data_IF_487867266849
#
_entry.id   IF_487867266849
#
_cell.length_a   1.000
_cell.length_b   1.000
_cell.length_c   1.000
_cell.angle_alpha   90.00
_cell.angle_beta   90.00
_cell.angle_gamma   90.00
#
_symmetry.space_group_name_H-M   'P 1'
#
loop_
_entity.id
_entity.type
_entity.pdbx_description
1 polymer ?
#
# COMPACT_ATOMS: atom_id res chain seq x y z
N UNK A 1 -17.70 -8.83 46.14
CA UNK A 1 -17.44 -9.19 44.22
C UNK A 1 -16.23 -9.23 44.05
N UNK A 2 -15.69 -7.99 43.77
CA UNK A 2 -13.77 -7.70 43.94
C UNK A 2 -13.56 -8.86 44.77
N UNK A 3 -13.20 -9.18 46.22
CA UNK A 3 -12.54 -9.50 46.94
C UNK A 3 -12.51 -10.61 47.02
N UNK A 4 -14.08 -11.63 46.55
CA UNK A 4 -14.11 -13.31 45.84
C UNK A 4 -13.51 -13.40 44.91
N UNK A 5 -13.13 -12.02 43.61
CA UNK A 5 -12.11 -12.77 42.58
C UNK A 5 -10.77 -12.41 43.13
N UNK A 6 -10.10 -11.46 44.07
CA UNK A 6 -8.67 -11.40 44.26
C UNK A 6 -8.65 -12.56 45.29
N UNK A 7 -9.17 -13.10 46.07
CA UNK A 7 -8.97 -14.32 46.81
C UNK A 7 -9.26 -15.73 45.91
N UNK A 8 -9.83 -15.29 44.59
CA UNK A 8 -9.64 -16.53 44.05
C UNK A 8 -8.53 -16.65 43.05
N UNK A 9 -8.31 -15.27 42.67
CA UNK A 9 -6.41 -15.44 42.06
C UNK A 9 -5.73 -15.47 42.77
N UNK A 10 -5.78 -15.29 44.34
CA UNK A 10 -4.81 -14.95 45.02
C UNK A 10 -4.63 -16.35 45.49
N UNK A 11 -4.97 -17.66 45.48
CA UNK A 11 -5.36 -19.23 45.78
C UNK A 11 -3.91 -19.83 44.78
N UNK A 12 -3.04 -20.37 45.56
CA UNK A 12 -1.39 -20.43 44.44
C UNK A 12 -2.07 -21.32 43.50
N UNK A 13 -2.87 -22.45 43.56
CA UNK A 13 -3.41 -23.38 42.13
C UNK A 13 -3.72 -22.32 40.79
N UNK A 14 -4.52 -21.24 41.87
CA UNK A 14 -5.07 -20.60 40.23
C UNK A 14 -4.28 -19.33 39.78
N UNK A 15 -3.33 -19.49 40.89
CA UNK A 15 -1.94 -18.46 40.22
C UNK A 15 -0.95 -19.11 39.15
N UNK A 16 -0.71 -20.34 39.98
CA UNK A 16 0.15 -21.02 39.06
C UNK A 16 -0.42 -21.54 37.49
N UNK A 17 -1.86 -21.93 37.63
CA UNK A 17 -2.39 -22.55 36.34
C UNK A 17 -2.09 -20.84 35.26
N UNK A 18 -2.43 -20.06 35.60
CA UNK A 18 -2.53 -18.51 34.91
C UNK A 18 -1.50 -18.41 34.94
N UNK A 19 -0.62 -18.47 35.37
CA UNK A 19 1.21 -18.00 35.04
C UNK A 19 1.58 -19.48 33.53
N UNK A 20 1.03 -20.59 34.11
CA UNK A 20 1.56 -22.05 32.88
C UNK A 20 0.73 -21.55 31.93
N UNK A 21 -0.64 -20.84 31.27
CA UNK A 21 -1.15 -20.62 30.57
C UNK A 21 -0.42 -19.26 29.58
N UNK A 22 -0.39 -18.25 30.41
CA UNK A 22 0.08 -17.25 30.10
C UNK A 22 1.95 -17.63 29.35
N UNK A 23 2.11 -18.06 30.16
CA UNK A 23 3.65 -18.87 29.42
C UNK A 23 3.18 -19.41 28.21
N UNK A 24 2.56 -20.10 28.29
CA UNK A 24 2.40 -21.09 27.18
C UNK A 24 1.92 -20.00 26.02
N UNK A 25 0.86 -19.50 25.79
CA UNK A 25 0.35 -18.35 25.08
C UNK A 25 1.67 -17.72 24.48
N UNK A 26 2.05 -16.83 25.16
CA UNK A 26 3.07 -16.45 25.00
C UNK A 26 4.50 -16.83 24.04
N UNK A 27 4.46 -18.28 24.08
CA UNK A 27 5.51 -19.03 23.59
C UNK A 27 5.30 -19.59 22.42
N UNK A 28 4.06 -19.96 22.40
CA UNK A 28 3.35 -20.05 21.45
C UNK A 28 2.89 -18.91 20.20
N UNK A 29 2.33 -17.74 20.55
CA UNK A 29 2.88 -16.51 19.74
C UNK A 29 4.19 -16.28 19.35
N UNK A 30 5.35 -16.17 20.06
CA UNK A 30 6.48 -16.29 19.61
C UNK A 30 6.76 -16.87 18.96
N UNK A 31 6.73 -18.31 18.72
CA UNK A 31 7.22 -19.44 17.79
C UNK A 31 6.36 -19.21 16.32
N UNK A 32 5.11 -19.13 16.37
CA UNK A 32 4.37 -18.96 15.53
C UNK A 32 4.47 -17.92 14.60
N UNK A 33 4.95 -16.63 14.99
CA UNK A 33 4.82 -15.21 14.64
C UNK A 33 6.17 -14.98 13.67
N UNK A 34 7.33 -15.76 14.01
CA UNK A 34 8.40 -16.05 13.95
C UNK A 34 8.58 -16.55 12.46
N UNK A 35 7.92 -18.25 12.30
CA UNK A 35 7.60 -19.32 11.44
C UNK A 35 8.04 -18.75 9.93
N UNK A 36 7.39 -17.49 9.31
CA UNK A 36 7.66 -17.02 8.04
C UNK A 36 8.97 -16.09 8.06
N UNK A 37 8.65 -14.97 8.78
CA UNK A 37 10.31 -14.71 9.27
C UNK A 37 11.29 -15.35 8.69
N UNK A 38 11.44 -16.17 9.74
CA UNK A 38 12.87 -17.61 9.98
C UNK A 38 12.86 -18.46 8.34
N UNK A 39 11.58 -18.72 7.54
CA UNK A 39 11.61 -19.22 6.29
C UNK A 39 12.29 -18.45 5.09
N UNK A 40 12.29 -17.57 4.86
CA UNK A 40 11.69 -16.37 4.24
C UNK A 40 13.34 -15.95 4.35
N UNK A 41 14.10 -16.14 5.66
CA UNK A 41 15.41 -15.89 5.41
C UNK A 41 16.59 -16.86 5.44
N UNK A 42 15.74 -18.29 5.93
CA UNK A 42 16.47 -19.19 5.62
C UNK A 42 16.17 -19.68 4.14
N UNK A 43 15.77 -19.03 3.15
CA UNK A 43 15.63 -19.12 1.74
C UNK A 43 16.56 -18.32 1.13
N UNK A 44 16.61 -17.37 1.48
CA UNK A 44 17.39 -16.15 0.95
C UNK A 44 18.77 -15.84 1.68
N UNK A 45 18.83 -15.96 2.36
CA UNK A 45 20.04 -15.98 3.29
C UNK A 45 21.38 -16.10 2.77
N UNK A 46 21.45 -17.02 2.51
CA UNK A 46 22.89 -17.29 1.75
C UNK A 46 22.91 -16.62 0.17
N UNK A 47 22.09 -16.60 -0.58
CA UNK A 47 21.96 -15.96 -1.79
C UNK A 47 21.89 -14.55 -1.91
N UNK A 48 21.75 -13.76 -0.53
CA UNK A 48 21.93 -12.94 -0.07
C UNK A 48 23.30 -12.74 0.34
N UNK A 49 23.84 -13.46 0.86
CA UNK A 49 24.91 -13.53 1.26
C UNK A 49 25.87 -11.66 2.13
N UNK A 50 25.18 -11.24 3.05
CA UNK A 50 24.97 -10.17 3.93
C UNK A 50 25.29 -8.86 2.86
N UNK A 51 24.58 -9.09 1.93
CA UNK A 51 24.50 -7.81 0.73
C UNK A 51 25.78 -7.99 -0.17
N UNK A 52 26.48 -9.25 -0.44
CA UNK A 52 27.69 -9.13 -1.19
C UNK A 52 26.82 -10.10 -2.70
N UNK A 53 25.66 -10.58 -2.39
CA UNK A 53 25.32 -11.52 -3.36
C UNK A 53 24.30 -10.54 -4.06
N UNK A 54 23.43 -11.04 -5.17
CA UNK A 54 22.41 -10.58 -6.06
C UNK A 54 21.14 -11.16 -5.46
N UNK A 55 19.77 -10.35 -5.40
CA UNK A 55 18.76 -10.73 -5.33
C UNK A 55 17.48 -9.91 -6.49
N UNK A 56 17.34 -11.32 -7.43
CA UNK A 56 16.09 -11.07 -8.67
C UNK A 56 14.93 -10.12 -8.10
N UNK A 57 14.42 -9.21 -8.73
CA UNK A 57 13.17 -8.08 -8.71
C UNK A 57 11.99 -9.33 -8.01
N UNK A 58 11.79 -10.39 -8.29
CA UNK A 58 10.77 -11.60 -8.15
C UNK A 58 11.16 -12.16 -6.82
N UNK A 59 12.50 -12.04 -6.32
CA UNK A 59 12.64 -12.95 -5.08
C UNK A 59 12.70 -11.60 -3.70
N UNK A 60 12.88 -10.31 -4.24
CA UNK A 60 12.95 -9.24 -3.72
C UNK A 60 11.32 -9.03 -3.36
N UNK A 61 10.40 -9.41 -4.25
CA UNK A 61 9.01 -9.36 -4.40
C UNK A 61 8.75 -10.16 -3.02
N UNK A 62 8.94 -11.46 -3.03
CA UNK A 62 8.58 -12.83 -2.48
C UNK A 62 9.19 -12.18 -0.85
N UNK A 63 10.42 -11.32 -0.93
CA UNK A 63 10.80 -11.50 0.54
C UNK A 63 9.86 -10.03 1.21
N UNK A 64 9.73 -8.87 0.75
CA UNK A 64 8.90 -8.13 0.99
C UNK A 64 7.41 -8.55 1.40
N UNK A 65 6.69 -9.27 0.47
CA UNK A 65 5.50 -9.95 1.10
C UNK A 65 4.89 -10.43 1.92
N UNK A 66 6.53 -10.99 2.77
CA UNK A 66 6.15 -11.73 4.07
C UNK A 66 5.49 -10.78 5.02
N UNK A 67 6.43 -9.31 5.04
CA UNK A 67 6.26 -8.32 6.00
C UNK A 67 4.93 -7.09 5.78
N UNK A 68 4.73 -7.47 4.49
CA UNK A 68 3.25 -6.69 3.42
C UNK A 68 2.25 -7.44 3.88
N UNK A 69 2.11 -8.61 3.78
CA UNK A 69 1.01 -9.62 3.87
C UNK A 69 0.76 -10.43 5.12
N UNK A 70 1.35 -10.72 5.87
CA UNK A 70 1.85 -11.32 7.16
C UNK A 70 1.86 -10.17 8.26
N UNK A 71 2.19 -9.65 8.15
CA UNK A 71 3.27 -9.49 9.97
C UNK A 71 2.39 -7.91 9.93
N UNK A 72 2.52 -7.06 8.98
CA UNK A 72 1.95 -5.60 9.23
C UNK A 72 1.26 -5.10 8.45
N UNK A 73 0.80 -5.37 7.26
CA UNK A 73 -0.64 -5.10 6.56
C UNK A 73 -1.39 -3.88 6.78
N UNK A 74 -1.60 -3.95 7.77
CA UNK A 74 -2.51 -2.82 8.28
C UNK A 74 -1.12 -1.52 8.29
N UNK A 75 -0.14 -1.60 8.99
CA UNK A 75 1.22 -0.43 8.84
C UNK A 75 1.39 -0.14 7.15
N UNK A 76 2.02 -1.45 6.70
CA UNK A 76 2.47 -0.61 5.16
C UNK A 76 1.68 -0.27 3.95
N UNK A 77 0.24 -1.00 4.35
CA UNK A 77 -1.09 0.04 3.75
C UNK A 77 -0.56 1.78 3.29
N UNK A 78 -0.70 1.95 4.83
CA UNK A 78 -0.76 3.14 5.06
C UNK A 78 0.73 3.86 5.05
N UNK A 79 1.97 3.17 4.84
CA UNK A 79 3.14 4.11 4.65
C UNK A 79 3.25 4.19 3.18
N UNK A 80 2.67 3.68 2.18
CA UNK A 80 2.32 3.92 0.94
C UNK A 80 1.21 5.20 1.03
N UNK A 81 0.60 5.42 1.59
CA UNK A 81 -0.71 6.13 1.50
C UNK A 81 0.34 7.59 2.25
N UNK A 82 1.17 7.44 3.41
CA UNK A 82 2.48 8.50 3.63
C UNK A 82 3.08 8.82 3.16
N UNK A 83 3.74 7.98 2.41
CA UNK A 83 4.59 8.22 1.46
C UNK A 83 4.29 9.40 0.04
N UNK A 84 2.99 8.78 -0.03
CA UNK A 84 2.29 9.75 -1.17
C UNK A 84 1.59 11.16 -0.87
N UNK A 85 1.60 11.36 0.29
CA UNK A 85 1.04 12.39 1.13
C UNK A 85 1.88 13.05 1.39
N UNK A 86 3.12 12.90 1.82
CA UNK A 86 4.91 13.32 1.89
C UNK A 86 5.20 14.15 0.94
N UNK A 87 5.47 13.96 -0.43
CA UNK A 87 5.38 14.11 -1.67
C UNK A 87 4.69 15.48 -1.95
N UNK A 88 3.32 15.73 -0.75
CA UNK A 88 2.57 17.50 -1.26
C UNK A 88 3.43 18.48 -0.71
N UNK A 89 4.29 17.89 0.01
CA UNK A 89 5.49 19.25 0.38
C UNK A 89 6.23 19.52 -0.28
N UNK A 90 6.49 18.95 -1.42
CA UNK A 90 7.28 19.12 -2.51
C UNK A 90 6.48 20.82 -3.27
N UNK A 91 6.99 22.09 -3.73
CA UNK A 91 6.28 22.79 -4.74
C UNK A 91 5.95 22.32 -6.02
N UNK A 92 6.82 21.40 -6.34
CA UNK A 92 6.94 21.09 -7.90
C UNK A 92 5.42 20.60 -8.16
N UNK A 93 5.70 18.95 -7.34
CA UNK A 93 4.87 17.91 -7.35
C UNK A 93 3.38 18.43 -7.01
N UNK A 94 3.16 18.89 -5.81
CA UNK A 94 2.06 19.92 -5.29
C UNK A 94 1.40 20.89 -6.19
N UNK A 95 2.20 21.79 -6.96
CA UNK A 95 1.82 22.36 -8.07
C UNK A 95 0.78 21.55 -8.87
N UNK A 96 1.79 20.82 -9.39
CA UNK A 96 1.27 19.96 -10.80
C UNK A 96 -0.11 19.25 -10.04
N UNK A 97 -0.25 18.44 -8.69
CA UNK A 97 -1.29 18.11 -8.44
C UNK A 97 -2.80 18.63 -8.32
N UNK A 98 -2.41 20.09 -8.03
CA UNK A 98 -3.49 21.47 -8.45
C UNK A 98 -4.06 21.47 -9.34
N UNK A 99 -2.99 21.32 -10.29
CA UNK A 99 -3.25 21.42 -11.62
C UNK A 99 -4.06 20.28 -12.49
N UNK A 100 -3.82 19.17 -11.84
CA UNK A 100 -4.50 18.27 -12.49
C UNK A 100 -6.10 18.04 -12.68
N UNK A 101 -6.62 19.31 -11.46
CA UNK A 101 -7.82 18.91 -10.90
C UNK A 101 -8.20 17.78 -10.58
N UNK A 102 -7.63 16.62 -10.34
CA UNK A 102 -8.32 15.07 -9.69
C UNK A 102 -8.23 15.37 -8.13
N UNK A 103 -7.40 16.22 -7.91
CA UNK A 103 -7.72 16.69 -6.17
C UNK A 103 -8.65 17.87 -5.81
N UNK A 104 -9.37 18.29 -6.51
CA UNK A 104 -10.65 19.18 -6.49
C UNK A 104 -12.32 18.82 -6.10
N UNK A 105 -12.75 17.88 -6.03
CA UNK A 105 -13.40 17.50 -5.29
C UNK A 105 -13.59 16.37 -4.74
N UNK A 106 -14.11 15.77 -3.78
CA UNK A 106 -14.61 14.87 -2.63
C UNK A 106 -14.20 13.59 -3.40
N UNK A 107 -15.00 13.84 -4.28
CA UNK A 107 -15.33 12.25 -5.46
C UNK A 107 -14.00 11.98 -6.22
N UNK A 108 -13.64 12.94 -6.56
CA UNK A 108 -12.07 13.13 -7.86
C UNK A 108 -11.17 12.65 -6.80
N UNK A 109 -11.21 12.60 -5.55
CA UNK A 109 -10.00 12.46 -4.95
C UNK A 109 -10.12 10.95 -4.33
N UNK A 110 -11.25 10.51 -4.06
CA UNK A 110 -12.00 9.23 -3.74
C UNK A 110 -11.51 8.31 -4.92
N UNK A 111 -11.94 8.87 -5.73
CA UNK A 111 -11.79 7.77 -7.24
C UNK A 111 -10.11 7.77 -7.27
N UNK A 112 -8.84 8.57 -7.30
CA UNK A 112 -8.04 8.96 -7.73
C UNK A 112 -7.16 8.42 -6.55
N UNK A 113 -7.70 8.40 -5.04
CA UNK A 113 -6.57 7.57 -4.47
C UNK A 113 -7.47 5.81 -4.14
N UNK A 114 -8.31 5.66 -4.68
CA UNK A 114 -8.32 3.86 -4.98
C UNK A 114 -7.92 3.24 -5.73
N UNK A 115 -7.98 4.79 -7.12
CA UNK A 115 -6.97 3.87 -8.63
C UNK A 115 -5.92 3.55 -8.29
N UNK A 116 -4.95 4.56 -7.65
CA UNK A 116 -3.85 4.73 -7.39
C UNK A 116 -3.41 3.37 -6.51
N UNK A 117 -4.22 3.34 -5.01
CA UNK A 117 -3.93 1.70 -4.24
C UNK A 117 -4.21 0.68 -5.42
N UNK A 118 -4.90 0.48 -6.17
CA UNK A 118 -5.02 -0.66 -6.94
C UNK A 118 -3.75 -0.76 -7.62
N UNK A 119 -3.75 0.35 -8.11
CA UNK A 119 -2.89 -0.20 -9.28
C UNK A 119 -1.27 -0.24 -8.57
N UNK A 120 -1.02 0.41 -7.41
CA UNK A 120 0.16 0.34 -6.71
C UNK A 120 0.36 -1.49 -6.11
N UNK A 121 -1.03 -1.30 -5.91
CA UNK A 121 -1.49 -2.86 -5.31
C UNK A 121 -0.83 -3.91 -6.14
N UNK A 122 -1.51 -4.05 -7.13
CA UNK A 122 -1.16 -5.15 -8.34
C UNK A 122 0.37 -5.39 -8.82
N UNK A 123 1.24 -4.76 -8.96
CA UNK A 123 2.61 -4.69 -9.14
C UNK A 123 3.13 -5.21 -7.71
N UNK A 124 3.04 -4.98 -6.89
CA UNK A 124 3.27 -5.32 -5.46
C UNK A 124 2.99 -6.89 -4.87
N UNK A 125 1.47 -7.22 -5.52
CA UNK A 125 1.27 -8.36 -5.46
C UNK A 125 0.80 -9.88 -6.26
N UNK A 126 0.80 -9.12 -7.37
CA UNK A 126 0.73 -10.00 -8.59
C UNK A 126 2.19 -10.11 -9.24
N UNK A 127 2.99 -11.25 -9.53
CA UNK A 127 4.40 -11.76 -10.08
C UNK A 127 4.59 -10.54 -10.84
N UNK A 128 5.56 -9.90 -10.73
CA UNK A 128 6.55 -9.07 -10.95
C UNK A 128 7.06 -9.17 -12.44
N UNK A 129 7.32 -10.74 -12.11
CA UNK A 129 8.14 -11.89 -13.74
C UNK A 129 7.00 -12.06 -14.39
N UNK A 130 5.36 -11.50 -14.31
CA UNK A 130 4.50 -12.36 -15.02
C UNK A 130 4.26 -14.20 -14.98
N UNK A 131 4.86 -14.43 -13.82
CA UNK A 131 5.33 -15.98 -13.75
C UNK A 131 5.34 -16.31 -12.49
N UNK A 132 4.82 -17.63 -11.80
CA UNK A 132 5.00 -17.75 -10.31
C UNK A 132 6.29 -19.10 -10.84
N UNK A 133 6.73 -19.71 -11.61
CA UNK A 133 8.11 -20.19 -11.08
C UNK A 133 8.88 -18.94 -11.65
N UNK A 134 10.17 -18.97 -10.65
CA UNK A 134 11.04 -17.60 -11.14
C UNK A 134 12.20 -18.01 -12.32
N UNK A 135 12.24 -19.25 -12.07
CA UNK A 135 13.74 -19.83 -12.71
C UNK A 135 13.05 -19.79 -14.29
N UNK A 136 11.96 -20.45 -14.40
CA UNK A 136 11.58 -20.07 -15.87
C UNK A 136 11.00 -18.92 -16.37
N UNK A 137 10.99 -18.04 -14.98
CA UNK A 137 10.48 -16.61 -15.67
C UNK A 137 12.00 -15.66 -16.39
N UNK A 138 13.05 -16.16 -15.63
CA UNK A 138 14.54 -15.76 -16.30
C UNK A 138 15.05 -16.10 -17.36
N UNK A 139 14.34 -17.40 -18.17
CA UNK A 139 14.88 -18.15 -18.87
C UNK A 139 13.76 -17.98 -20.39
N UNK A 140 12.54 -17.14 -20.03
CA UNK A 140 11.41 -17.21 -20.97
C UNK A 140 11.81 -16.02 -21.65
N UNK A 141 12.44 -16.21 -22.36
CA UNK A 141 12.79 -14.50 -23.38
C UNK A 141 13.26 -15.23 -25.31
N UNK A 142 13.57 -14.01 -26.18
CA UNK A 142 13.60 -13.84 -26.96
C UNK A 142 11.81 -14.56 -27.73
N UNK A 143 12.48 -14.84 -29.31
CA UNK A 143 10.89 -14.46 -30.31
C UNK A 143 9.60 -15.58 -30.17
N UNK A 144 10.06 -16.54 -28.76
CA UNK A 144 9.73 -17.94 -28.81
C UNK A 144 9.66 -18.51 -27.29
N UNK A 145 9.17 -16.73 -26.34
CA UNK A 145 8.84 -16.41 -25.09
C UNK A 145 7.09 -17.01 -25.41
N UNK A 146 7.06 -17.72 -23.95
CA UNK A 146 5.40 -17.78 -23.87
C UNK A 146 5.05 -16.95 -22.85
N UNK A 147 3.49 -16.61 -23.21
CA UNK A 147 2.87 -15.97 -22.23
C UNK A 147 2.99 -16.01 -21.55
N UNK A 148 2.85 -14.57 -20.53
CA UNK A 148 2.88 -14.46 -18.67
C UNK A 148 1.56 -15.41 -18.25
N UNK A 149 1.58 -15.57 -17.37
CA UNK A 149 0.68 -16.46 -16.64
C UNK A 149 -0.27 -15.57 -15.57
N UNK A 150 0.24 -14.31 -15.18
CA UNK A 150 -0.20 -12.81 -14.71
C UNK A 150 0.42 -11.85 -15.54
N UNK A 151 0.45 -11.38 -16.31
CA UNK A 151 0.84 -9.55 -16.98
C UNK A 151 0.36 -8.73 -16.08
N UNK A 152 -1.03 -8.94 -15.23
CA UNK A 152 -1.18 -8.12 -14.34
C UNK A 152 -0.46 -6.75 -13.60
N UNK A 153 0.94 -7.20 -13.13
CA UNK A 153 1.42 -6.44 -12.36
C UNK A 153 2.23 -4.96 -13.57
N UNK A 154 2.46 -6.06 -14.86
CA UNK A 154 2.84 -5.27 -15.97
C UNK A 154 2.02 -4.49 -16.77
N UNK A 155 0.67 -5.10 -16.86
CA UNK A 155 -0.19 -4.06 -17.53
C UNK A 155 -0.89 -2.15 -16.25
N UNK A 156 -0.49 -2.58 -14.78
CA UNK A 156 -0.87 -1.70 -13.82
C UNK A 156 0.78 -0.89 -13.72
N UNK A 157 1.93 -1.32 -14.25
CA UNK A 157 2.58 -0.49 -14.60
C UNK A 157 3.15 0.63 -15.85
N UNK A 158 2.48 -0.52 -17.25
CA UNK A 158 2.37 0.29 -18.38
C UNK A 158 1.32 1.38 -18.30
N UNK A 159 -0.21 1.09 -17.67
CA UNK A 159 -1.20 2.06 -16.99
C UNK A 159 -0.71 3.15 -16.37
N UNK A 160 0.40 3.26 -15.42
CA UNK A 160 0.74 3.84 -14.91
C UNK A 160 1.90 4.54 -15.76
N UNK A 161 2.95 4.91 -16.48
CA UNK A 161 3.29 5.21 -17.85
C UNK A 161 3.20 5.89 -18.26
N UNK A 162 1.47 5.02 -18.77
CA UNK A 162 1.16 6.49 -19.96
C UNK A 162 -0.17 7.25 -19.28
N UNK A 163 -0.64 7.27 -17.87
CA UNK A 163 -1.39 7.86 -17.33
C UNK A 163 -0.29 9.61 -17.07
N UNK A 164 1.15 8.74 -16.73
CA UNK A 164 2.52 9.76 -16.30
C UNK A 164 2.41 10.30 -17.35
N UNK A 165 2.65 9.64 -18.74
CA UNK A 165 3.15 11.04 -20.07
C UNK A 165 2.49 11.82 -20.18
N UNK A 166 0.90 11.50 -19.26
CA UNK A 166 0.02 12.90 -20.21
C UNK A 166 0.54 14.30 -19.55
N UNK A 167 1.73 14.35 -18.49
CA UNK A 167 2.40 15.48 -17.50
C UNK A 167 3.19 15.51 -17.53
N UNK A 168 4.16 16.94 -17.34
CA UNK A 168 5.46 17.05 -17.32
C UNK A 168 5.97 16.79 -16.36
N UNK A 169 6.36 15.81 -15.63
CA UNK A 169 6.62 15.39 -14.56
C UNK A 169 8.43 15.32 -14.60
N UNK A 170 9.15 16.40 -13.67
CA UNK A 170 10.77 16.25 -13.22
C UNK A 170 11.09 14.73 -13.08
N UNK A 171 12.38 14.24 -13.79
CA UNK A 171 13.07 12.71 -13.30
C UNK A 171 13.22 12.92 -11.86
N UNK A 172 13.43 13.91 -11.41
CA UNK A 172 13.79 14.10 -9.84
C UNK A 172 12.63 14.19 -8.92
N UNK A 173 11.49 14.68 -9.63
CA UNK A 173 10.26 14.43 -8.96
C UNK A 173 10.11 12.58 -8.65
N UNK A 174 10.32 12.19 -10.22
CA UNK A 174 9.72 10.67 -10.12
C UNK A 174 10.94 10.09 -8.75
N UNK A 175 12.01 10.15 -8.88
CA UNK A 175 13.28 9.57 -8.23
C UNK A 175 12.87 9.98 -6.65
N UNK A 176 12.36 11.25 -6.01
CA UNK A 176 12.00 11.73 -4.83
C UNK A 176 10.83 10.47 -4.42
N UNK A 177 9.51 10.46 -5.86
CA UNK A 177 8.24 9.70 -5.13
C UNK A 177 8.79 7.94 -5.12
N UNK A 178 9.94 7.58 -5.78
CA UNK A 178 10.28 6.41 -5.97
C UNK A 178 11.03 6.22 -4.54
N UNK A 179 11.93 6.67 -4.09
CA UNK A 179 12.88 6.91 -3.15
C UNK A 179 11.85 6.68 -2.04
N UNK A 180 10.91 7.38 -1.99
CA UNK A 180 9.52 7.46 -0.64
C UNK A 180 8.93 5.99 -0.88
N UNK A 181 8.83 5.47 -1.67
CA UNK A 181 8.18 4.28 -1.97
C UNK A 181 9.18 2.74 -1.45
N UNK A 182 10.34 2.57 -1.42
CA UNK A 182 11.52 1.94 -0.96
C UNK A 182 11.46 2.11 0.67
N UNK A 183 11.89 3.65 0.78
CA UNK A 183 12.29 4.10 1.99
C UNK A 183 11.19 3.92 3.25
N UNK A 184 10.03 5.22 3.01
CA UNK A 184 9.24 4.93 4.40
C UNK A 184 8.78 3.63 4.87
N UNK A 185 8.20 2.39 4.04
CA UNK A 185 8.00 1.31 4.86
C UNK A 185 9.01 0.89 5.22
N UNK A 186 10.11 0.86 5.67
CA UNK A 186 11.30 0.56 6.82
C UNK A 186 11.33 1.67 7.64
N UNK A 187 11.12 2.63 7.48
CA UNK A 187 11.79 4.38 8.54
C UNK A 187 9.84 3.88 9.42
N UNK A 188 8.71 3.36 9.08
CA UNK A 188 7.74 3.20 9.89
C UNK A 188 7.87 1.83 10.48
N UNK A 189 8.29 0.84 9.96
CA UNK A 189 7.82 -0.64 10.61
C UNK A 189 9.16 -0.34 11.71
N UNK A 190 10.22 0.28 11.51
CA UNK A 190 11.14 0.38 12.29
C UNK A 190 11.30 1.37 13.66
N UNK A 191 10.15 2.19 13.25
CA UNK A 191 9.04 2.54 14.62
C UNK A 191 8.05 2.01 15.52
N UNK A 192 7.23 1.57 14.62
CA UNK A 192 5.48 1.32 15.13
C UNK A 192 5.49 0.19 14.61
N UNK A 193 6.14 -0.69 13.79
CA UNK A 193 6.23 -2.16 14.00
C UNK A 193 6.06 -2.83 14.83
N UNK A 194 5.34 -4.25 14.82
CA UNK A 194 5.55 -4.58 16.08
C UNK A 194 7.16 -5.66 15.95
N UNK A 195 7.82 -5.61 15.09
CA UNK A 195 9.11 -5.94 14.56
C UNK A 195 10.04 -5.07 13.69
N UNK A 196 11.40 -4.44 13.62
CA UNK A 196 12.39 -3.98 12.55
C UNK A 196 12.11 -4.73 10.95
N UNK A 197 12.24 -4.59 10.18
CA UNK A 197 12.84 -5.35 8.82
C UNK A 197 14.22 -5.18 9.02
N UNK A 198 14.58 -6.60 9.02
CA UNK A 198 15.82 -7.17 9.05
C UNK A 198 17.11 -6.49 7.36
N UNK A 199 18.25 -6.54 7.58
CA UNK A 199 19.06 -5.96 6.49
C UNK A 199 18.81 -6.58 4.93
N UNK A 200 18.37 -7.98 5.11
CA UNK A 200 17.80 -8.70 4.13
C UNK A 200 16.62 -7.71 3.51
N UNK A 201 15.63 -7.74 4.39
CA UNK A 201 14.31 -7.57 3.77
C UNK A 201 14.35 -5.91 3.59
N UNK A 202 15.32 -4.85 4.44
CA UNK A 202 15.75 -3.31 3.88
C UNK A 202 16.02 -3.57 1.94
N UNK A 203 16.85 -4.32 2.01
CA UNK A 203 18.07 -4.71 0.85
C UNK A 203 16.79 -5.20 -0.17
N UNK A 204 15.67 -6.10 0.07
CA UNK A 204 14.68 -7.00 -0.99
C UNK A 204 13.75 -5.48 -0.89
N UNK A 205 13.69 -4.56 -0.87
CA UNK A 205 12.80 -3.21 -0.88
C UNK A 205 13.08 -2.09 -1.67
N UNK A 206 14.54 -1.91 -1.21
CA UNK A 206 15.34 -1.23 -2.39
C UNK A 206 15.51 -1.90 -3.80
N UNK A 207 15.87 -3.43 -4.11
CA UNK A 207 16.04 -4.28 -4.87
C UNK A 207 14.93 -4.02 -6.15
N UNK A 208 13.34 -4.24 -5.16
CA UNK A 208 12.23 -4.66 -5.63
C UNK A 208 11.80 -2.96 -6.34
N UNK A 209 12.30 -1.66 -5.58
CA UNK A 209 11.29 -0.74 -5.93
C UNK A 209 12.56 0.06 -6.64
N UNK A 210 13.78 -0.39 -6.87
CA UNK A 210 14.91 0.08 -8.08
C UNK A 210 14.34 -0.53 -9.37
N UNK A 211 13.71 -1.81 -9.57
CA UNK A 211 13.39 -2.32 -10.92
C UNK A 211 11.84 -1.50 -11.06
N UNK A 212 11.38 -1.32 -9.84
CA UNK A 212 10.16 -0.46 -10.78
C UNK A 212 10.66 0.63 -11.31
N UNK A 213 10.97 1.64 -10.62
CA UNK A 213 11.91 2.66 -11.53
C UNK A 213 12.27 2.89 -12.52
N UNK A 214 12.82 1.81 -12.93
CA UNK A 214 13.65 1.35 -14.16
C UNK A 214 12.26 0.98 -15.08
N UNK A 215 11.64 0.14 -14.62
CA UNK A 215 10.18 -0.13 -15.24
C UNK A 215 9.43 1.47 -15.97
N UNK A 216 9.68 2.53 -15.07
CA UNK A 216 9.07 3.56 -14.81
C UNK A 216 10.01 4.93 -15.72
N UNK A 217 11.66 3.89 -16.41
CA UNK A 217 12.13 4.85 -16.86
C UNK A 217 12.40 6.12 -16.59
N UNK A 218 12.60 5.93 -14.77
CA UNK A 218 13.37 7.04 -14.28
C UNK A 218 14.76 6.38 -14.23
N UNK A 219 15.47 8.00 -14.42
CA UNK A 219 16.96 7.88 -14.33
C UNK A 219 17.82 8.59 -13.34
N UNK A 220 18.54 8.09 -13.20
CA UNK A 220 20.07 8.19 -11.91
C UNK A 220 19.50 7.75 -10.58
N UNK A 221 18.42 6.22 -10.45
CA UNK A 221 18.61 5.35 -9.21
C UNK A 221 19.97 5.57 -8.75
N UNK A 222 19.92 5.42 -7.60
CA UNK A 222 20.99 5.24 -6.53
C UNK A 222 21.15 3.73 -6.55
N UNK A 223 22.40 3.73 -6.29
CA UNK A 223 23.13 1.74 -6.97
C UNK A 223 22.93 1.07 -5.75
N UNK A 224 22.25 1.89 -4.40
CA UNK A 224 21.73 1.37 -2.57
C UNK A 224 21.12 1.98 -2.02
N UNK A 225 20.43 1.41 -1.07
CA UNK A 225 19.37 1.76 -0.32
C UNK A 225 20.00 2.97 0.39
N UNK A 226 21.24 2.81 1.03
CA UNK A 226 21.87 4.30 1.76
C UNK A 226 22.13 5.10 0.90
N UNK A 227 22.23 5.10 -0.54
CA UNK A 227 22.28 6.16 -1.36
C UNK A 227 20.84 6.71 -1.79
N UNK A 228 19.99 5.86 -1.80
CA UNK A 228 18.32 6.19 -1.69
C UNK A 228 18.05 7.21 -0.95
N UNK A 229 18.94 6.33 0.37
CA UNK A 229 17.79 7.86 1.57
C UNK A 229 18.89 8.99 1.56
N UNK A 230 20.48 8.98 1.50
CA UNK A 230 20.91 10.29 1.70
C UNK A 230 20.71 11.45 0.08
N UNK A 231 20.39 10.65 -1.24
CA UNK A 231 20.01 11.18 -1.86
C UNK A 231 18.26 11.93 -1.81
N UNK A 232 17.05 10.98 -1.16
CA UNK A 232 15.88 11.48 -0.85
C UNK A 232 15.96 12.62 0.28
N UNK A 233 17.19 12.53 1.19
CA UNK A 233 17.16 13.95 2.01
C UNK A 233 17.94 14.90 1.29
N UNK A 234 18.64 14.76 0.97
CA UNK A 234 19.48 16.03 -0.20
C UNK A 234 18.42 16.69 -0.44
N UNK A 235 17.26 15.92 -1.57
CA UNK A 235 16.14 16.79 -2.06
C UNK A 235 14.86 17.18 -1.15
N UNK A 236 14.81 16.61 -0.06
CA UNK A 236 13.94 16.82 0.57
C UNK A 236 14.52 18.75 1.29
N UNK A 237 15.79 18.60 1.79
CA UNK A 237 16.38 19.93 2.46
C UNK A 237 16.28 20.54 1.53
N UNK A 238 16.30 21.04 0.14
CA UNK A 238 16.69 21.65 -1.21
C UNK A 238 15.26 22.01 -1.78
N UNK A 239 14.56 20.68 -1.86
CA UNK A 239 13.00 21.01 -2.12
C UNK A 239 11.74 21.55 -1.23
N UNK A 240 12.05 20.65 -0.10
CA UNK A 240 10.66 20.42 0.43
C UNK A 240 10.40 21.67 1.25
N UNK A 241 9.73 22.27 0.98
CA UNK A 241 9.65 24.25 1.24
C UNK A 241 8.40 24.66 1.32
N UNK A 242 7.98 25.39 2.83
CA UNK A 242 6.20 26.14 2.36
C UNK A 242 6.04 26.37 1.38
N UNK A 243 4.76 26.13 1.19
CA UNK A 243 3.96 26.65 -0.63
C UNK A 243 2.62 26.40 -0.58
N UNK A 244 2.11 27.42 -0.77
CA UNK A 244 0.39 27.24 -0.77
C UNK A 244 -0.28 26.05 -1.38
N UNK A 245 0.14 25.93 -2.63
CA UNK A 245 -0.36 25.08 -3.47
C UNK A 245 -0.10 22.99 -2.13
N UNK A 246 1.34 23.38 -1.04
CA UNK A 246 1.28 22.25 -0.33
C UNK A 246 0.25 22.20 0.32
N UNK A 247 -0.23 23.35 1.12
CA UNK A 247 -1.30 23.47 1.86
C UNK A 247 -2.64 22.85 1.24
N UNK A 248 -3.03 23.47 -0.06
CA UNK A 248 -4.69 23.44 -0.44
C UNK A 248 -4.71 21.99 -1.00
N UNK A 249 -3.74 21.07 -1.11
CA UNK A 249 -3.34 19.54 -1.64
C UNK A 249 -3.69 18.39 -0.55
N UNK A 250 -3.06 19.20 0.70
CA UNK A 250 -3.11 18.24 1.69
C UNK A 250 -4.35 18.34 2.62
N UNK A 251 -4.78 19.79 2.41
CA UNK A 251 -6.07 19.85 3.46
C UNK A 251 -7.32 18.94 2.65
N UNK A 252 -7.44 19.13 1.02
CA UNK A 252 -8.47 18.41 0.35
C UNK A 252 -8.07 17.15 0.47
N UNK A 253 -7.16 16.51 0.83
CA UNK A 253 -6.92 14.88 1.01
C UNK A 253 -6.99 14.46 2.44
N UNK A 254 -6.42 15.41 3.30
CA UNK A 254 -7.31 14.61 4.77
C UNK A 254 -8.58 15.14 4.77
N UNK A 255 -9.54 15.97 4.51
CA UNK A 255 -10.78 16.21 4.38
C UNK A 255 -11.45 14.87 3.73
N UNK A 256 -11.24 14.56 2.61
CA UNK A 256 -11.63 13.24 1.97
C UNK A 256 -11.20 11.75 3.27
N UNK A 257 -10.22 11.82 3.69
CA UNK A 257 -9.70 10.64 4.54
C UNK A 257 -10.99 11.38 5.77
N UNK A 258 -11.51 12.02 6.29
CA UNK A 258 -11.89 11.71 7.33
C UNK A 258 -13.88 12.45 6.93
N UNK A 259 -13.87 11.96 5.24
CA UNK A 259 -14.93 12.61 5.21
C UNK A 259 -16.47 11.15 5.87
N UNK A 260 -15.93 10.77 6.14
CA UNK A 260 -16.88 9.62 6.54
C UNK A 260 -17.03 9.65 8.41
N UNK A 261 -16.19 10.11 9.00
CA UNK A 261 -15.79 10.91 10.25
C UNK A 261 -17.27 11.61 10.46
N UNK A 262 -18.11 11.63 11.87
CA UNK A 262 -19.12 12.41 12.56
C UNK A 262 -18.61 13.74 12.16
N UNK A 263 -19.11 14.56 12.15
CA UNK A 263 -18.67 16.14 12.65
C UNK A 263 -19.27 16.72 14.17
N UNK A 264 -20.16 15.84 14.62
CA UNK A 264 -20.45 15.83 15.92
C UNK A 264 -19.18 15.48 17.10
N UNK A 265 -19.22 16.63 18.42
CA UNK A 265 -18.20 16.55 19.25
C UNK A 265 -16.48 16.34 18.61
N UNK A 266 -16.66 17.47 17.54
CA UNK A 266 -15.45 17.61 16.95
C UNK A 266 -14.32 16.37 16.39
N UNK A 267 -14.86 15.43 16.20
CA UNK A 267 -14.29 14.17 15.50
C UNK A 267 -13.65 14.41 14.70
N UNK A 268 -14.19 15.07 13.66
CA UNK A 268 -12.87 15.55 12.20
C UNK A 268 -12.11 16.28 12.76
N UNK A 269 -11.96 17.10 13.94
CA UNK A 269 -11.22 18.28 14.08
C UNK A 269 -9.69 17.72 14.92
N UNK A 270 -10.07 16.64 15.75
CA UNK A 270 -9.84 15.53 16.56
C UNK A 270 -9.23 14.83 15.34
N UNK A 271 -9.39 14.48 14.21
CA UNK A 271 -8.82 13.64 13.11
C UNK A 271 -7.61 14.21 12.46
N UNK A 272 -7.92 15.35 12.19
CA UNK A 272 -7.34 16.02 11.42
C UNK A 272 -5.95 16.58 12.23
N UNK A 273 -5.93 16.94 13.36
CA UNK A 273 -4.69 17.25 14.31
C UNK A 273 -4.44 15.31 14.69
N UNK A 274 -4.58 14.45 14.79
CA UNK A 274 -3.90 13.41 14.50
C UNK A 274 -3.36 12.94 13.29
N UNK A 275 -3.71 13.31 11.63
CA UNK A 275 -3.12 13.18 11.15
C UNK A 275 -1.76 13.82 10.76
N UNK A 276 -1.67 15.52 11.41
CA UNK A 276 -1.07 16.46 11.81
C UNK A 276 -0.10 15.79 12.36
N UNK A 277 -0.16 14.63 13.49
CA UNK A 277 0.67 14.12 14.30
C UNK A 277 1.47 13.19 13.62
N UNK A 278 1.05 12.52 12.60
CA UNK A 278 1.77 11.67 12.13
C UNK A 278 3.46 11.96 10.90
N UNK A 279 2.70 13.39 11.02
CA UNK A 279 3.94 13.86 9.86
C UNK A 279 4.99 14.22 10.44
N UNK A 280 6.37 14.17 10.01
CA UNK A 280 7.81 14.51 10.31
C UNK A 280 7.69 15.97 10.17
N UNK A 281 8.83 16.45 11.28
CA UNK A 281 8.62 17.76 10.90
C UNK A 281 8.88 18.84 9.88
N UNK A 282 9.64 18.39 8.50
CA UNK A 282 10.10 18.92 7.45
C UNK A 282 8.70 19.23 6.87
N UNK A 283 7.93 18.02 6.83
CA UNK A 283 6.67 17.85 5.84
C UNK A 283 5.71 19.23 6.08
N UNK A 284 5.25 18.96 7.73
CA UNK A 284 4.45 19.43 8.69
C UNK A 284 4.57 21.23 8.00
N UNK A 285 5.79 21.43 8.61
CA UNK A 285 5.89 22.82 7.94
C UNK A 285 5.88 23.11 6.27
N UNK A 286 6.43 22.48 5.46
CA UNK A 286 6.62 22.36 3.82
C UNK A 286 5.00 22.31 3.85
N UNK A 287 3.83 21.85 4.56
CA UNK A 287 2.39 22.12 3.97
C UNK A 287 1.66 23.15 5.22
N UNK A 288 2.26 24.02 5.84
CA UNK A 288 1.78 25.02 6.36
C UNK A 288 0.78 24.59 7.60
N UNK A 289 1.59 23.35 7.98
CA UNK A 289 0.39 22.90 9.34
C UNK A 289 0.98 23.35 10.70
N UNK A 290 -0.09 24.06 11.37
CA UNK A 290 0.60 23.84 12.85
C UNK A 290 1.03 23.12 13.70
N UNK A 291 2.16 22.93 14.62
CA UNK A 291 2.64 22.41 15.72
C UNK A 291 1.64 21.44 16.91
N UNK A 292 1.44 20.82 16.77
CA UNK A 292 0.46 19.80 17.63
C UNK A 292 0.71 19.84 19.02
N UNK A 293 -0.04 20.19 20.04
CA UNK A 293 0.06 20.08 21.36
C UNK A 293 1.19 18.46 21.79
N UNK A 294 1.92 18.73 22.45
CA UNK A 294 2.93 17.61 22.82
C UNK A 294 2.35 16.46 23.85
N UNK A 295 1.41 16.49 24.28
CA UNK A 295 0.63 15.30 24.74
C UNK A 295 -0.08 14.52 23.64
N UNK A 296 -0.81 15.04 22.94
CA UNK A 296 -1.26 14.81 21.24
C UNK A 296 -0.41 14.06 20.39
N UNK A 297 0.89 14.24 20.58
CA UNK A 297 1.81 13.69 19.54
C UNK A 297 2.11 12.49 20.19
N UNK A 298 2.49 12.30 21.38
CA UNK A 298 3.02 11.81 22.34
C UNK A 298 2.06 10.73 22.71
N UNK A 299 0.52 10.92 22.44
CA UNK A 299 -0.73 10.07 22.82
C UNK A 299 -1.02 9.73 21.43
N UNK A 300 -0.40 9.69 20.19
CA UNK A 300 -0.64 9.04 19.02
C UNK A 300 0.47 8.49 18.84
N UNK A 301 1.74 8.70 18.90
CA UNK A 301 2.76 7.93 19.18
C UNK A 301 2.64 6.36 19.99
N UNK A 302 2.54 6.84 21.37
CA UNK A 302 2.06 6.14 22.80
C UNK A 302 1.35 4.68 22.21
N UNK A 303 -0.31 5.10 21.18
CA UNK A 303 -0.64 4.28 20.54
C UNK A 303 -0.39 3.34 19.58
N UNK A 304 0.58 3.82 18.69
CA UNK A 304 0.96 2.97 17.85
C UNK A 304 1.80 2.37 18.27
N UNK A 305 2.72 2.57 19.40
CA UNK A 305 3.50 1.57 20.20
C UNK A 305 2.90 0.53 20.96
N UNK A 306 1.38 0.79 21.94
CA UNK A 306 0.68 -0.32 22.20
C UNK A 306 0.48 -0.90 21.17
N UNK A 307 -0.52 -0.89 19.82
CA UNK A 307 -0.73 -1.28 19.09
C UNK A 307 0.27 -2.51 18.65
N UNK A 308 1.58 -2.11 18.22
CA UNK A 308 2.81 -2.53 18.28
C UNK A 308 3.34 -3.73 19.36
N UNK A 309 2.86 -3.81 20.22
CA UNK A 309 3.35 -4.55 21.42
C UNK A 309 2.26 -5.55 21.73
N UNK A 310 0.90 -5.21 21.83
CA UNK A 310 0.27 -6.20 21.39
C UNK A 310 -0.11 -7.48 20.31
N UNK A 311 -0.07 -6.73 18.74
CA UNK A 311 0.53 -7.50 17.96
C UNK A 311 1.83 -8.22 18.04
N UNK A 312 2.85 -7.62 18.84
CA UNK A 312 4.02 -8.43 19.05
C UNK A 312 3.51 -9.75 19.81
N UNK A 313 2.84 -9.79 21.20
CA UNK A 313 2.89 -10.58 21.84
C UNK A 313 1.49 -10.96 22.23
N UNK A 314 0.75 -10.63 22.41
CA UNK A 314 -0.92 -10.94 22.63
C UNK A 314 -1.39 -11.82 21.24
N UNK A 315 -1.09 -10.96 20.14
CA UNK A 315 -2.57 -11.76 19.21
C UNK A 315 -1.40 -12.89 18.17
N UNK A 316 -2.18 -14.23 17.46
CA UNK A 316 -1.64 -15.04 16.83
C UNK A 316 -1.30 -14.69 15.61
N UNK A 317 -0.69 -14.88 14.79
CA UNK A 317 0.08 -14.31 13.29
C UNK A 317 -1.13 -15.02 12.54
N UNK A 318 -1.55 -14.17 11.70
CA UNK A 318 -2.13 -14.36 10.12
C UNK A 318 -1.71 -15.80 9.74
N UNK A 319 -2.93 -16.46 9.61
CA UNK A 319 -2.80 -17.90 8.52
C UNK A 319 -2.94 -17.31 7.08
N UNK A 320 -3.55 -16.45 6.89
CA UNK A 320 -3.79 -16.32 5.30
C UNK A 320 -3.42 -14.67 5.02
N UNK A 321 -2.45 -14.68 4.01
CA UNK A 321 -2.43 -12.87 3.76
C UNK A 321 -3.51 -12.33 3.15
N UNK A 322 -3.18 -10.63 3.60
CA UNK A 322 -4.05 -9.62 3.65
C UNK A 322 -3.49 -9.13 2.11
N UNK A 323 -4.23 -8.81 1.37
CA UNK A 323 -3.87 -8.59 -0.21
C UNK A 323 -4.90 -7.64 -0.31
N UNK A 324 -4.80 -6.83 -1.38
CA UNK A 324 -5.63 -5.56 -1.44
C UNK A 324 -6.03 -5.49 -2.74
N UNK A 325 -5.48 -6.55 -4.15
CA UNK A 325 -6.29 -7.07 -4.69
C UNK A 325 -6.53 -8.41 -5.05
N UNK A 326 -7.12 -8.80 -5.98
CA UNK A 326 -7.59 -10.01 -5.80
C UNK A 326 -6.51 -10.67 -6.73
N UNK A 327 -5.76 -12.31 -6.54
CA UNK A 327 -4.28 -12.69 -7.29
C UNK A 327 -5.12 -13.88 -7.65
N UNK A 328 -6.57 -14.14 -7.48
CA UNK A 328 -6.93 -15.31 -7.89
C UNK A 328 -7.20 -15.38 -9.61
N UNK A 329 -7.15 -16.49 -10.12
CA UNK A 329 -7.45 -16.74 -11.36
C UNK A 329 -8.79 -15.63 -11.70
N UNK A 330 -8.79 -15.35 -13.00
CA UNK A 330 -9.95 -14.39 -13.56
C UNK A 330 -11.32 -14.42 -13.35
N UNK A 331 -11.89 -14.68 -12.47
CA UNK A 331 -12.82 -14.97 -12.01
C UNK A 331 -14.44 -14.03 -13.57
N UNK A 332 -15.36 -15.12 -13.94
CA UNK A 332 -16.55 -14.47 -14.58
C UNK A 332 -16.31 -15.17 -16.25
N UNK A 333 -17.36 -14.14 -16.95
CA UNK A 333 -17.41 -14.92 -18.18
C UNK A 333 -16.80 -13.78 -18.99
N UNK A 334 -17.13 -13.76 -20.54
CA UNK A 334 -16.24 -12.74 -21.24
C UNK A 334 -16.08 -11.33 -20.82
N UNK A 335 -14.42 -11.14 -20.96
CA UNK A 335 -13.95 -10.04 -20.59
C UNK A 335 -13.94 -9.69 -18.80
N UNK A 336 -13.68 -10.54 -18.29
CA UNK A 336 -13.30 -10.61 -16.74
C UNK A 336 -13.05 -9.28 -15.98
N UNK A 337 -14.06 -8.80 -14.79
CA UNK A 337 -13.75 -7.56 -14.19
C UNK A 337 -13.35 -7.77 -12.65
N UNK A 338 -11.65 -7.22 -12.28
CA UNK A 338 -11.28 -6.80 -11.27
C UNK A 338 -12.45 -6.20 -9.69
N UNK A 339 -11.81 -6.69 -8.59
CA UNK A 339 -12.51 -5.87 -7.65
C UNK A 339 -11.32 -6.02 -6.56
N UNK A 340 -11.34 -4.70 -5.91
CA UNK A 340 -10.41 -4.97 -4.99
C UNK A 340 -10.94 -5.22 -3.34
N UNK A 341 -10.23 -5.59 -2.54
CA UNK A 341 -10.53 -6.76 -1.32
C UNK A 341 -10.92 -5.72 0.03
N UNK A 342 -10.37 -4.64 -0.57
CA UNK A 342 -11.13 -3.79 0.71
C UNK A 342 -11.77 -2.66 0.02
N UNK A 343 -12.70 -2.03 0.60
CA UNK A 343 -13.28 -0.75 0.04
C UNK A 343 -12.99 0.35 1.00
N UNK A 344 -12.85 1.67 0.30
CA UNK A 344 -13.05 3.32 0.96
C UNK A 344 -14.38 3.39 1.58
N UNK A 345 -14.17 4.69 2.32
CA UNK A 345 -15.96 5.22 2.73
C UNK A 345 -16.53 5.19 1.57
N UNK A 346 -16.09 5.42 0.63
CA UNK A 346 -16.67 5.68 -0.60
C UNK A 346 -16.68 4.60 -1.34
N UNK A 347 -17.37 3.18 -2.06
CA UNK A 347 -17.16 2.35 -2.05
C UNK A 347 -16.77 2.12 -3.66
N UNK A 348 -15.95 2.32 -4.13
CA UNK A 348 -15.51 2.49 -5.65
C UNK A 348 -15.21 0.99 -5.84
N UNK A 349 -15.82 0.41 -6.83
CA UNK A 349 -15.80 -0.93 -7.58
C UNK A 349 -16.58 -2.03 -7.09
N UNK A 350 -17.11 -1.70 -5.59
CA UNK A 350 -17.89 -2.55 -5.12
C UNK A 350 -19.02 -3.14 -5.70
N UNK A 351 -19.24 -4.10 -5.81
CA UNK A 351 -20.72 -4.99 -6.38
C UNK A 351 -21.76 -4.96 -5.78
N UNK A 352 -22.63 -4.51 -5.77
CA UNK A 352 -24.02 -4.20 -5.45
C UNK A 352 -24.55 -5.61 -5.09
N UNK A 353 -25.26 -5.88 -3.95
CA UNK A 353 -25.96 -7.18 -3.15
C UNK A 353 -26.94 -7.49 -4.18
N UNK A 354 -27.00 -8.82 -4.54
CA UNK A 354 -27.42 -9.50 -4.94
C UNK A 354 -29.00 -10.41 -3.82
N UNK A 355 -28.52 -10.08 -3.18
CA UNK A 355 -29.61 -10.32 -1.98
C UNK A 355 -30.37 -9.11 -1.35
N UNK A 356 -31.10 -9.57 -0.72
CA UNK A 356 -32.43 -8.74 -0.45
C UNK A 356 -31.70 -8.42 0.59
N UNK A 357 -30.91 -9.43 1.66
CA UNK A 357 -30.49 -9.05 2.87
C UNK A 357 -29.42 -8.54 3.02
N UNK A 358 -28.21 -8.73 1.52
CA UNK A 358 -27.44 -7.68 1.54
C UNK A 358 -27.40 -6.26 1.55
N UNK A 359 -28.77 -6.14 0.45
CA UNK A 359 -28.88 -5.02 0.66
C UNK A 359 -29.41 -3.73 1.81
N UNK A 360 -30.34 -4.55 2.66
CA UNK A 360 -30.43 -4.09 3.76
C UNK A 360 -29.27 -3.93 4.97
N UNK A 361 -28.41 -5.06 4.54
CA UNK A 361 -26.95 -5.29 5.46
C UNK A 361 -26.76 -3.11 4.50
N UNK A 362 -25.90 -3.25 3.53
CA UNK A 362 -25.67 -2.27 3.26
C UNK A 362 -26.24 -0.85 3.27
N UNK A 363 -27.22 -0.68 3.38
CA UNK A 363 -28.40 0.44 3.65
C UNK A 363 -27.73 0.89 4.87
N UNK A 364 -27.82 -0.28 5.93
CA UNK A 364 -27.46 0.39 7.56
C UNK A 364 -26.56 0.68 7.58
N UNK A 365 -25.33 -0.06 6.96
CA UNK A 365 -23.65 0.74 7.19
C UNK A 365 -23.49 1.42 6.29
N UNK A 366 -24.66 2.36 5.70
CA UNK A 366 -24.36 3.61 4.97
C UNK A 366 -25.08 4.00 6.06
N UNK A 367 -26.01 4.17 6.73
CA UNK A 367 -26.65 5.03 8.01
C UNK A 367 -26.36 5.22 8.90
N UNK A 368 -25.24 4.29 9.13
CA UNK A 368 -24.33 4.81 10.67
C UNK A 368 -23.31 5.11 10.06
N UNK A 369 -23.23 5.59 8.84
CA UNK A 369 -21.63 6.61 8.20
C UNK A 369 -20.79 5.54 7.69
N UNK A 370 -20.91 4.31 7.56
CA UNK A 370 -19.88 3.24 7.60
C UNK A 370 -19.49 3.43 6.16
N UNK A 371 -20.28 3.59 5.32
CA UNK A 371 -20.15 3.99 3.99
C UNK A 371 -20.83 5.49 3.17
N UNK A 372 -20.37 5.98 2.45
CA UNK A 372 -20.98 7.37 2.11
C UNK A 372 -21.81 7.50 1.47
N UNK A 373 -21.99 5.97 0.43
CA UNK A 373 -23.02 6.24 -0.57
C UNK A 373 -23.63 4.62 -1.05
N UNK A 374 -24.17 3.84 -1.58
CA UNK A 374 -24.94 2.59 -1.68
C UNK A 374 -23.84 2.05 -3.09
N UNK A 375 -23.21 1.07 -3.20
CA UNK A 375 -22.61 1.00 -4.55
C UNK A 375 -23.54 1.23 -5.51
N UNK A 376 -22.78 1.45 -6.80
CA UNK A 376 -23.68 2.12 -7.62
C UNK A 376 -23.10 1.86 -9.30
N UNK A 377 -23.50 2.10 -10.51
CA UNK A 377 -22.77 2.05 -11.61
C UNK A 377 -21.88 3.06 -11.73
N UNK A 378 -22.32 4.42 -10.97
CA UNK A 378 -21.73 5.53 -10.81
C UNK A 378 -20.29 5.45 -10.30
N UNK A 379 -20.27 4.24 -9.26
CA UNK A 379 -19.06 3.96 -8.30
C UNK A 379 -18.45 2.96 -8.95
N UNK A 380 -18.98 2.43 -10.66
CA UNK A 380 -18.61 1.10 -10.97
C UNK A 380 -18.70 -0.37 -10.58
N UNK A 381 -19.49 -0.96 -9.49
CA UNK A 381 -19.88 -1.72 -9.29
C UNK A 381 -20.14 -2.93 -9.97
N UNK A 382 -19.50 -2.93 -10.96
CA UNK A 382 -19.44 -4.03 -12.40
C UNK A 382 -17.91 -4.37 -12.04
N UNK A 383 -17.10 -3.49 -11.29
CA UNK A 383 -15.59 -3.66 -11.22
C UNK A 383 -14.98 -2.79 -12.43
N UNK A 384 -13.26 -2.93 -12.44
CA UNK A 384 -12.41 -2.90 -13.13
C UNK A 384 -11.54 -3.84 -14.23
N UNK A 385 -11.40 -2.90 -15.28
CA UNK A 385 -10.13 -3.51 -15.76
C UNK A 385 -9.36 -2.36 -15.21
N UNK A 386 -7.93 -2.95 -15.69
CA UNK A 386 -6.60 -2.57 -15.31
C UNK A 386 -5.86 -1.33 -15.95
N UNK A 387 -6.55 -1.49 -17.48
CA UNK A 387 -6.11 -0.44 -18.44
C UNK A 387 -6.80 0.41 -18.59
N UNK A 388 -7.88 0.20 -17.16
CA UNK A 388 -9.21 1.36 -17.77
C UNK A 388 -9.61 2.44 -16.46
N UNK A 389 -8.19 1.92 -15.20
CA UNK A 389 -8.08 3.04 -14.37
C UNK A 389 -7.75 3.81 -14.50
N UNK A 390 -7.67 4.97 -13.35
CA UNK A 390 -7.58 6.63 -13.45
C UNK A 390 -8.39 7.56 -13.46
N UNK A 391 -8.26 8.60 -14.06
CA UNK A 391 -9.13 9.43 -14.10
C UNK A 391 -10.33 9.28 -15.71
N UNK A 392 -11.56 10.10 -15.16
CA UNK A 392 -12.99 9.47 -16.38
C UNK A 392 -12.55 10.11 -17.55
N UNK A 393 -11.73 10.63 -17.71
CA UNK A 393 -11.44 11.07 -18.88
C UNK A 393 -10.54 10.16 -19.91
N UNK A 394 -9.83 9.50 -18.69
CA UNK A 394 -8.82 8.95 -19.75
C UNK A 394 -9.06 7.61 -19.60
N UNK A 395 -10.42 6.77 -19.12
CA UNK A 395 -10.79 5.52 -18.67
C UNK A 395 -11.18 4.81 -19.86
N UNK A 396 -11.33 5.87 -21.31
CA UNK A 396 -11.32 4.60 -22.64
C UNK A 396 -9.92 5.16 -23.34
N UNK A 397 -9.20 5.74 -22.88
CA UNK A 397 -8.21 5.93 -24.08
C UNK A 397 -6.72 5.32 -23.54
N UNK A 398 -6.19 4.83 -24.71
CA UNK A 398 -4.77 4.27 -24.07
C UNK A 398 -4.28 2.43 -24.09
N UNK A 399 -5.62 1.79 -24.46
CA UNK A 399 -5.76 0.61 -23.91
C UNK A 399 -4.64 -0.18 -24.84
N UNK A 400 -4.31 0.24 -26.22
CA UNK A 400 -4.01 -0.38 -27.15
C UNK A 400 -2.54 -0.59 -26.88
N UNK A 401 -2.17 0.87 -26.96
CA UNK A 401 -1.09 0.80 -26.00
C UNK A 401 -0.07 0.84 -25.08
N UNK A 402 -0.96 0.53 -23.77
CA UNK A 402 -0.62 -0.24 -22.77
C UNK A 402 -0.48 -1.16 -22.49
N UNK A 403 -0.86 -2.36 -23.27
CA UNK A 403 -1.42 -3.78 -23.45
C UNK A 403 0.39 -4.01 -24.52
N UNK A 404 0.47 -2.54 -25.31
CA UNK A 404 1.99 -2.98 -25.91
C UNK A 404 3.04 -3.12 -25.20
N UNK A 405 3.14 -1.62 -24.25
CA UNK A 405 3.90 -1.19 -23.39
C UNK A 405 4.04 -2.37 -22.35
N UNK A 406 3.18 -2.94 -21.67
CA UNK A 406 2.94 -4.00 -20.93
C UNK A 406 3.44 -5.39 -21.44
N UNK A 407 3.58 -6.02 -22.67
CA UNK A 407 4.15 -6.57 -23.41
C UNK A 407 5.67 -6.29 -23.46
N UNK A 408 6.20 -4.95 -23.85
CA UNK A 408 7.59 -4.95 -23.88
C UNK A 408 8.61 -5.10 -22.57
N UNK A 409 7.60 -4.93 -20.91
CA UNK A 409 7.94 -4.75 -19.99
C UNK A 409 8.13 -6.14 -19.71
N UNK A 410 7.25 -6.92 -19.92
CA UNK A 410 7.16 -8.53 -19.63
C UNK A 410 8.26 -9.65 -20.62
N UNK A 411 9.00 -8.28 -21.70
CA UNK A 411 9.47 -9.28 -22.65
C UNK A 411 8.82 -10.70 -23.24
N UNK A 412 7.62 -10.85 -23.14
CA UNK A 412 6.46 -11.71 -24.07
C UNK A 412 5.03 -10.92 -24.20
N UNK A 413 4.07 -11.58 -25.22
CA UNK A 413 2.65 -10.92 -25.01
C UNK A 413 1.95 -11.10 -24.72
N UNK A 414 1.11 -10.19 -24.05
CA UNK A 414 0.36 -9.80 -23.07
C UNK A 414 -1.61 -10.81 -23.60
N UNK A 415 -1.62 -12.34 -22.98
CA UNK A 415 -2.81 -12.89 -23.85
C UNK A 415 -4.14 -13.34 -22.90
N UNK A 416 -4.86 -13.69 -23.28
CA UNK A 416 -6.07 -14.43 -22.81
C UNK A 416 -6.84 -13.53 -22.23
N UNK A 417 -7.37 -13.68 -20.58
CA UNK A 417 -8.89 -13.28 -20.19
C UNK A 417 -8.09 -11.51 -19.71
N UNK A 418 -6.48 -11.36 -19.41
CA UNK A 418 -6.29 -9.69 -19.33
C UNK A 418 -5.89 -8.93 -20.21
N UNK A 419 -5.66 -9.38 -21.50
CA UNK A 419 -5.65 -9.22 -23.22
C UNK A 419 -6.93 -8.09 -23.61
N UNK A 420 -7.11 -7.57 -24.26
CA UNK A 420 -7.78 -6.38 -25.09
C UNK A 420 -8.81 -7.74 -25.96
N UNK A 421 -8.28 -8.58 -26.58
CA UNK A 421 -8.94 -9.56 -27.25
C UNK A 421 -10.22 -10.52 -25.99
N UNK A 422 -9.68 -10.94 -24.93
CA UNK A 422 -10.24 -11.25 -23.71
C UNK A 422 -11.21 -10.13 -23.52
N UNK A 423 -12.09 -9.13 -23.95
CA UNK A 423 -12.87 -8.06 -23.93
C UNK A 423 -14.10 -9.05 -24.76
N UNK A 424 -13.66 -9.82 -26.09
CA UNK A 424 -15.09 -10.20 -26.70
C UNK A 424 -15.30 -11.51 -26.77
#
# INVERSE_FOLDING_TARGET
MLDSVVARLSHPKTTTALVGWLTLWLSLVRVLRWRRYNAIHRKYGSKWNNGLGELLPQEAQEIIQVSKSYDMPWLLYHTYALALFKTYGIPSISKLLAATKELKSKQSVSRRYTDTVILISTWNECPISGFSDYDFASTNTGSNAKPAEDPRANIALARTNWLHSKYKISNSDYLYTLCLFATEPIYWTNRYGWRTLSPLEQHAYYVFWADIGKRMNIQDIPTSLAGMMEWAKEYEDTYMVPAQDNREVADTTVGELLSAAPEALGCKALGQRITICLLDEITRKAMMYDKQPALLRAGVKGLLAIGAFVQRFLLPPRIYGVLNVDIGPPSGGKCPRMRPTRYPSRPWYSPKSTSALGHYRDKFLVKLGWYMEMPSAKLKSEGYRIEELGPVKFENEGHVEVMKNASELLGCPVTGPWSLEGRK
#
